data_IF_408630487544
#
_entry.id   IF_408630487544
#
_cell.length_a   1.000
_cell.length_b   1.000
_cell.length_c   1.000
_cell.angle_alpha   90.00
_cell.angle_beta   90.00
_cell.angle_gamma   90.00
#
_symmetry.space_group_name_H-M   'P 1'
#
loop_
_entity.id
_entity.type
_entity.pdbx_description
1 polymer ?
#
# COMPACT_ATOMS: atom_id res chain seq x y z
N UNK A 1 19.54 3.43 -15.78
CA UNK A 1 18.81 4.13 -15.00
C UNK A 1 17.96 4.38 -16.24
N UNK A 2 16.91 4.80 -16.30
CA UNK A 2 15.92 5.13 -16.80
C UNK A 2 15.55 6.13 -16.20
N UNK A 3 15.06 7.54 -16.44
CA UNK A 3 13.66 8.17 -15.59
C UNK A 3 12.78 7.94 -17.10
N UNK A 4 11.64 8.34 -16.32
CA UNK A 4 10.32 8.38 -17.32
C UNK A 4 9.51 9.79 -17.36
N UNK A 5 9.57 10.79 -17.79
CA UNK A 5 9.16 11.82 -18.36
C UNK A 5 7.59 11.60 -18.89
N UNK A 6 6.73 12.91 -18.87
CA UNK A 6 5.63 13.13 -19.67
C UNK A 6 5.71 14.40 -20.58
N UNK A 7 5.57 14.60 -22.22
CA UNK A 7 5.66 15.61 -22.52
C UNK A 7 5.97 16.94 -22.41
N UNK A 8 4.87 17.09 -21.32
CA UNK A 8 3.87 18.08 -20.71
C UNK A 8 5.02 17.85 -19.31
N UNK A 9 5.90 18.15 -19.14
CA UNK A 9 6.61 18.47 -17.97
C UNK A 9 7.77 19.07 -17.33
N UNK A 10 7.99 20.15 -18.75
CA UNK A 10 8.40 21.27 -19.29
C UNK A 10 9.48 21.34 -18.07
N UNK A 11 9.11 21.16 -16.71
CA UNK A 11 9.61 21.74 -15.44
C UNK A 11 11.06 20.49 -15.30
N UNK A 12 10.25 19.49 -15.09
CA UNK A 12 11.00 18.39 -14.50
C UNK A 12 12.17 17.64 -15.55
N UNK A 13 11.87 17.51 -16.98
CA UNK A 13 12.51 17.95 -18.55
C UNK A 13 13.61 18.97 -18.06
N UNK A 14 13.52 20.14 -18.12
CA UNK A 14 14.65 20.97 -17.85
C UNK A 14 15.62 20.93 -16.81
N UNK A 15 14.54 20.60 -15.65
CA UNK A 15 15.41 20.28 -14.61
C UNK A 15 16.63 19.03 -14.54
N UNK A 16 16.37 17.95 -15.33
CA UNK A 16 16.58 16.70 -15.86
C UNK A 16 18.06 16.84 -16.96
N UNK A 17 17.93 17.70 -17.31
CA UNK A 17 18.46 18.81 -18.63
C UNK A 17 19.96 19.37 -17.87
N UNK A 18 19.43 20.19 -17.01
CA UNK A 18 20.68 20.76 -16.20
C UNK A 18 21.30 20.16 -15.71
N UNK A 19 21.01 19.32 -14.76
CA UNK A 19 21.18 17.99 -14.20
C UNK A 19 22.52 17.25 -14.74
N UNK A 20 22.70 17.61 -15.76
CA UNK A 20 23.56 16.39 -16.99
C UNK A 20 24.33 15.08 -16.52
N UNK A 21 23.17 14.52 -16.24
CA UNK A 21 22.75 12.49 -15.85
C UNK A 21 23.92 12.25 -16.54
N UNK A 22 24.23 11.16 -15.80
CA UNK A 22 25.33 10.11 -16.17
C UNK A 22 24.93 9.43 -17.76
N UNK A 23 25.85 8.79 -18.39
CA UNK A 23 25.69 8.57 -19.69
C UNK A 23 25.40 7.33 -19.59
N UNK A 24 24.77 6.77 -18.16
CA UNK A 24 24.17 5.02 -17.71
C UNK A 24 22.65 5.55 -17.16
N UNK A 25 22.30 6.64 -18.18
CA UNK A 25 21.11 7.53 -17.13
C UNK A 25 19.95 7.35 -18.67
N UNK A 26 19.23 7.48 -18.94
CA UNK A 26 18.42 7.32 -19.98
C UNK A 26 17.47 8.20 -19.64
N UNK A 27 16.55 9.38 -20.42
CA UNK A 27 15.22 9.98 -20.24
C UNK A 27 14.28 9.50 -21.39
N UNK A 28 13.58 8.87 -20.65
CA UNK A 28 12.21 8.47 -21.59
C UNK A 28 11.05 9.50 -21.61
N UNK A 29 11.02 10.19 -22.12
CA UNK A 29 9.57 11.15 -22.24
C UNK A 29 8.35 10.26 -23.36
N UNK A 30 7.55 9.93 -22.82
CA UNK A 30 6.33 9.63 -23.09
C UNK A 30 5.64 10.90 -23.73
N UNK A 31 5.10 10.43 -25.12
CA UNK A 31 4.15 11.43 -25.97
C UNK A 31 2.63 11.32 -25.50
N UNK A 32 1.83 12.72 -25.93
CA UNK A 32 0.56 13.09 -25.30
C UNK A 32 -0.27 11.47 -25.20
N UNK A 33 -0.79 11.53 -24.44
CA UNK A 33 -2.23 10.62 -24.19
C UNK A 33 -2.50 10.16 -23.03
N UNK A 34 -3.72 9.84 -23.14
CA UNK A 34 -4.44 8.93 -22.24
C UNK A 34 -4.16 7.91 -21.55
N UNK A 35 -4.58 7.31 -20.33
CA UNK A 35 -4.62 7.69 -19.46
C UNK A 35 -3.09 8.62 -18.89
N UNK A 36 -2.75 9.67 -17.84
CA UNK A 36 -1.11 10.50 -17.44
C UNK A 36 -0.68 9.75 -16.62
N UNK A 37 -0.40 8.67 -15.98
CA UNK A 37 -0.57 7.52 -14.83
C UNK A 37 0.64 7.09 -15.02
N UNK A 38 1.05 6.96 -13.40
CA UNK A 38 2.39 6.13 -13.17
C UNK A 38 2.36 4.82 -13.94
N UNK A 39 1.22 3.88 -13.62
CA UNK A 39 1.25 2.78 -14.63
C UNK A 39 1.72 2.79 -15.99
N UNK A 40 1.28 3.76 -16.89
CA UNK A 40 1.53 4.12 -18.16
C UNK A 40 2.79 4.53 -18.55
N UNK A 41 3.50 4.97 -17.40
CA UNK A 41 5.04 5.42 -18.29
C UNK A 41 5.87 4.08 -17.72
N UNK A 42 5.35 3.56 -16.19
CA UNK A 42 6.07 2.09 -16.19
C UNK A 42 5.78 0.93 -17.30
N UNK A 43 4.88 0.57 -17.78
CA UNK A 43 4.82 -0.03 -18.84
C UNK A 43 5.88 0.51 -19.95
N UNK A 44 6.10 1.84 -20.67
CA UNK A 44 6.51 2.55 -21.52
C UNK A 44 8.23 2.02 -20.83
N UNK A 45 8.77 2.21 -19.67
CA UNK A 45 9.70 1.67 -19.20
C UNK A 45 10.22 0.50 -19.30
N UNK A 46 9.09 -0.54 -19.22
CA UNK A 46 9.33 -1.78 -19.08
C UNK A 46 9.41 -2.42 -20.60
N UNK A 47 8.63 -1.72 -21.71
CA UNK A 47 9.30 -1.81 -23.15
C UNK A 47 10.52 -1.68 -23.59
N UNK A 48 11.22 -0.77 -22.71
CA UNK A 48 12.73 -0.36 -23.07
C UNK A 48 13.37 -1.04 -21.88
N UNK A 49 13.61 -1.61 -21.52
CA UNK A 49 13.94 -2.32 -20.37
C UNK A 49 14.64 -3.40 -20.82
N UNK A 50 16.12 -3.35 -20.74
CA UNK A 50 17.47 -4.04 -21.27
C UNK A 50 17.58 -5.19 -19.90
N UNK A 51 17.42 -5.34 -19.50
CA UNK A 51 18.23 -6.02 -17.85
C UNK A 51 16.68 -7.05 -17.53
N UNK A 52 17.93 -8.28 -16.65
CA UNK A 52 17.21 -9.22 -16.65
C UNK A 52 15.70 -8.88 -14.85
N UNK A 53 16.27 -8.05 -14.40
CA UNK A 53 16.32 -7.34 -13.14
C UNK A 53 15.02 -5.82 -13.41
N UNK A 54 14.29 -5.26 -13.12
CA UNK A 54 13.88 -4.35 -13.05
C UNK A 54 13.71 -3.94 -11.65
N UNK A 55 13.51 -2.66 -11.33
CA UNK A 55 13.31 -1.52 -10.07
C UNK A 55 12.48 -0.53 -10.63
N UNK A 56 11.71 -0.22 -9.88
CA UNK A 56 10.93 1.25 -9.85
C UNK A 56 11.11 1.46 -8.51
N UNK A 57 11.40 2.87 -8.71
CA UNK A 57 11.77 4.17 -7.46
C UNK A 57 10.66 5.17 -8.00
N UNK A 58 9.59 5.62 -6.96
CA UNK A 58 9.64 7.33 -6.76
C UNK A 58 10.58 7.97 -6.97
N UNK A 59 10.19 9.58 -7.59
CA UNK A 59 11.38 10.47 -7.81
C UNK A 59 11.50 11.12 -6.42
N UNK A 60 11.34 10.92 -5.56
CA UNK A 60 11.31 11.41 -3.80
C UNK A 60 12.26 10.13 -3.17
N UNK A 61 11.97 9.22 -3.77
CA UNK A 61 12.78 7.89 -2.84
C UNK A 61 14.02 8.00 -2.61
N UNK A 62 14.32 8.09 -1.28
CA UNK A 62 15.64 6.95 -0.80
C UNK A 62 16.03 6.32 -0.27
N UNK A 63 16.32 4.88 -1.23
CA UNK A 63 16.86 3.45 -0.90
C UNK A 63 18.07 3.36 -0.54
N UNK A 64 18.72 2.74 0.45
CA UNK A 64 19.50 2.15 1.45
C UNK A 64 20.58 2.17 -0.34
N UNK A 65 21.90 2.23 -0.17
CA UNK A 65 22.61 2.62 -1.31
C UNK A 65 23.02 0.90 -1.96
N UNK A 66 22.49 -0.01 -1.05
CA UNK A 66 23.39 -1.01 -1.19
C UNK A 66 21.58 -1.90 -2.00
N UNK A 67 20.82 -1.77 -1.60
CA UNK A 67 19.34 -2.19 -2.06
C UNK A 67 19.29 -3.32 -2.99
N UNK A 68 19.95 -2.39 -4.03
CA UNK A 68 19.88 -3.47 -5.89
C UNK A 68 20.42 -4.25 -5.58
N UNK A 69 22.13 -4.11 -4.81
CA UNK A 69 22.29 -6.09 -4.85
C UNK A 69 21.86 -6.82 -3.87
N UNK A 70 20.97 -6.65 -2.92
CA UNK A 70 20.16 -6.93 -1.68
C UNK A 70 19.54 -7.67 -2.31
N UNK A 71 18.50 -6.96 -3.88
CA UNK A 71 17.43 -7.50 -4.27
C UNK A 71 18.29 -8.51 -5.56
N UNK A 72 19.12 -8.59 -5.85
CA UNK A 72 20.16 -9.48 -6.79
C UNK A 72 20.32 -10.38 -6.17
N UNK A 73 20.85 -10.33 -4.77
CA UNK A 73 21.24 -11.61 -4.09
C UNK A 73 20.06 -12.39 -3.72
N UNK A 74 19.06 -11.81 -3.57
CA UNK A 74 18.01 -12.46 -3.28
C UNK A 74 17.40 -13.44 -4.43
N UNK A 75 17.59 -12.64 -5.43
CA UNK A 75 16.62 -13.51 -6.38
C UNK A 75 17.82 -14.22 -6.86
N UNK A 76 18.85 -14.42 -7.09
CA UNK A 76 19.68 -15.33 -7.26
C UNK A 76 19.38 -16.51 -6.00
N UNK A 77 19.39 -16.63 -4.93
CA UNK A 77 19.04 -17.72 -3.88
C UNK A 77 17.78 -17.96 -3.64
N UNK A 78 16.66 -17.01 -4.07
CA UNK A 78 15.00 -17.62 -4.40
C UNK A 78 14.65 -18.87 -4.86
N UNK A 79 13.98 -19.18 -4.76
CA UNK A 79 13.09 -19.97 -6.01
C UNK A 79 12.96 -19.28 -7.38
N UNK A 80 12.98 -20.06 -8.45
CA UNK A 80 12.79 -19.85 -9.53
C UNK A 80 11.52 -19.27 -9.82
N UNK A 81 10.28 -19.71 -9.64
CA UNK A 81 9.11 -18.44 -9.36
C UNK A 81 9.01 -17.48 -8.15
N UNK A 82 10.12 -17.18 -7.97
CA UNK A 82 10.33 -15.60 -7.38
C UNK A 82 10.34 -14.80 -8.38
N UNK A 83 9.18 -13.42 -8.73
CA UNK A 83 8.71 -12.82 -9.55
C UNK A 83 9.17 -11.30 -8.83
N UNK A 84 8.93 -11.02 -7.53
CA UNK A 84 8.88 -9.82 -7.20
C UNK A 84 9.86 -9.78 -5.67
N UNK A 85 10.44 -8.83 -5.18
CA UNK A 85 10.89 -8.65 -3.83
C UNK A 85 10.43 -7.16 -3.85
N UNK A 86 9.84 -6.85 -2.58
CA UNK A 86 9.41 -5.72 -1.86
C UNK A 86 10.73 -4.73 -0.89
N UNK A 87 11.25 -4.13 -1.23
CA UNK A 87 11.65 -3.08 -0.32
C UNK A 87 10.43 -2.90 0.94
N UNK A 88 11.33 -2.74 2.12
CA UNK A 88 10.52 -1.75 3.09
C UNK A 88 10.57 -0.46 2.95
N UNK A 89 9.48 0.32 3.10
CA UNK A 89 8.85 1.52 2.80
C UNK A 89 9.03 2.50 4.10
N UNK A 90 9.84 3.26 4.79
CA UNK A 90 9.74 3.91 5.83
C UNK A 90 9.29 5.53 5.59
N UNK A 91 8.16 6.11 6.13
CA UNK A 91 8.08 7.69 6.43
C UNK A 91 9.77 8.41 7.24
N UNK A 92 10.16 9.27 6.77
CA UNK A 92 11.18 9.90 7.16
C UNK A 92 10.76 11.39 7.78
N UNK A 93 9.36 12.00 7.47
CA UNK A 93 9.30 13.03 8.10
C UNK A 93 7.83 13.06 9.12
N UNK A 94 8.08 12.01 10.30
CA UNK A 94 7.30 11.34 10.99
C UNK A 94 7.17 12.64 12.11
N UNK A 95 8.32 13.50 12.63
CA UNK A 95 8.38 14.39 13.25
C UNK A 95 7.08 15.27 12.38
N UNK A 96 6.71 15.58 11.61
CA UNK A 96 5.78 16.74 11.09
C UNK A 96 4.51 17.15 11.18
N UNK A 97 4.03 16.04 12.64
CA UNK A 97 2.69 16.21 13.15
C UNK A 97 2.01 14.50 13.09
N UNK A 98 0.82 14.92 13.62
CA UNK A 98 0.21 13.36 14.19
C UNK A 98 -0.30 12.34 12.73
N UNK A 99 -0.82 13.16 11.85
CA UNK A 99 -0.76 12.52 10.73
C UNK A 99 0.51 11.61 9.93
N UNK A 100 1.60 12.45 10.56
CA UNK A 100 2.77 11.78 9.40
C UNK A 100 3.24 10.20 10.55
N UNK A 101 3.22 10.59 11.88
CA UNK A 101 3.42 9.63 12.90
C UNK A 101 2.38 8.52 12.58
N UNK A 102 1.24 8.40 12.22
CA UNK A 102 0.31 7.84 12.01
C UNK A 102 0.52 6.90 10.66
N UNK A 103 0.56 7.65 9.90
CA UNK A 103 1.52 7.03 8.62
C UNK A 103 2.98 6.07 8.74
N UNK A 104 3.67 6.60 9.64
CA UNK A 104 4.21 5.88 9.94
C UNK A 104 4.57 4.44 10.56
N UNK A 105 3.57 4.37 12.06
CA UNK A 105 2.99 3.27 12.59
C UNK A 105 2.66 2.24 11.09
N UNK A 106 1.44 2.87 10.28
CA UNK A 106 0.87 1.75 9.60
C UNK A 106 2.24 1.10 8.85
N UNK A 107 2.85 1.51 7.74
CA UNK A 107 3.82 1.36 7.30
C UNK A 107 4.86 0.68 8.44
N UNK A 108 5.71 0.98 9.27
CA UNK A 108 5.86 -0.18 10.20
C UNK A 108 5.55 -1.70 10.21
N UNK A 109 4.11 -1.47 10.35
CA UNK A 109 2.79 -2.30 10.63
C UNK A 109 3.13 -3.40 9.70
N UNK A 110 2.46 -2.62 8.32
CA UNK A 110 2.45 -3.54 6.66
C UNK A 110 3.95 -4.14 6.40
N UNK A 111 5.19 -3.18 6.70
CA UNK A 111 6.14 -3.36 5.47
C UNK A 111 7.48 -4.44 6.43
N UNK A 112 7.04 -4.05 7.98
CA UNK A 112 7.61 -5.12 8.99
C UNK A 112 7.29 -6.10 9.55
N UNK A 113 5.73 -6.11 9.08
CA UNK A 113 5.29 -7.01 10.32
C UNK A 113 4.41 -8.22 9.10
N UNK A 114 3.66 -7.07 8.30
CA UNK A 114 2.55 -7.83 7.66
C UNK A 114 3.10 -8.78 6.04
N UNK A 115 3.68 -8.07 5.72
CA UNK A 115 4.27 -8.40 4.23
C UNK A 115 5.83 -9.44 4.49
N UNK A 116 6.36 -9.17 5.35
CA UNK A 116 7.15 -10.42 5.72
C UNK A 116 6.46 -11.75 6.12
N UNK A 117 5.64 -11.90 7.00
CA UNK A 117 4.46 -12.62 7.53
C UNK A 117 4.14 -13.25 6.43
N UNK A 118 3.52 -12.99 5.33
CA UNK A 118 2.88 -13.19 4.29
C UNK A 118 3.70 -14.00 3.45
N UNK A 119 4.86 -13.25 3.07
CA UNK A 119 6.43 -13.81 2.47
C UNK A 119 6.26 -14.82 2.93
N UNK A 120 6.99 -15.05 3.88
CA UNK A 120 7.22 -16.32 5.32
C UNK A 120 5.77 -17.43 4.30
N UNK A 121 4.56 -17.53 4.83
CA UNK A 121 3.66 -18.23 4.14
C UNK A 121 3.58 -18.50 2.74
N UNK A 122 4.25 -17.57 2.08
CA UNK A 122 3.95 -17.80 0.45
C UNK A 122 2.68 -17.20 -0.09
N UNK A 123 1.91 -16.72 0.53
CA UNK A 123 0.76 -16.00 0.60
C UNK A 123 0.87 -15.51 -0.38
N UNK A 124 -0.43 -14.55 -1.25
CA UNK A 124 -0.64 -13.53 -1.98
C UNK A 124 -0.05 -11.83 -0.96
N UNK A 125 0.80 -11.16 -1.70
CA UNK A 125 1.18 -9.99 -0.95
C UNK A 125 0.69 -8.51 -2.14
N UNK A 126 -0.27 -7.58 -1.51
CA UNK A 126 -0.52 -6.31 -2.33
C UNK A 126 0.68 -5.82 -2.12
N UNK A 127 1.19 -5.28 -3.39
CA UNK A 127 2.93 -4.46 -3.34
C UNK A 127 2.45 -3.39 -2.62
N UNK A 128 3.77 -2.57 -2.50
CA UNK A 128 3.47 -1.23 -2.25
C UNK A 128 4.09 -0.42 -3.74
N UNK A 129 3.51 0.46 -3.64
CA UNK A 129 3.90 1.65 -4.64
C UNK A 129 4.97 1.83 -5.12
N UNK A 130 6.35 1.63 -4.51
CA UNK A 130 7.68 1.62 -5.09
C UNK A 130 8.87 0.62 -4.16
N UNK A 131 10.05 0.59 -4.83
CA UNK A 131 11.04 -0.27 -4.22
C UNK A 131 10.55 -1.80 -4.52
N UNK A 132 10.09 -1.59 -5.50
CA UNK A 132 9.42 -3.24 -5.74
C UNK A 132 10.74 -3.73 -6.78
N UNK A 133 11.08 -4.87 -6.45
CA UNK A 133 12.01 -5.93 -7.69
C UNK A 133 11.57 -6.61 -8.34
N UNK A 134 11.88 -6.87 -9.54
CA UNK A 134 10.94 -7.27 -10.66
C UNK A 134 12.26 -8.34 -11.43
N UNK A 135 11.85 -9.72 -11.62
CA UNK A 135 12.26 -10.41 -12.25
C UNK A 135 11.59 -9.86 -13.89
N UNK A 136 12.16 -9.53 -14.92
CA UNK A 136 11.65 -8.84 -16.35
C UNK A 136 10.41 -9.92 -16.49
N UNK A 137 10.95 -10.75 -16.90
CA UNK A 137 10.25 -12.11 -17.74
C UNK A 137 9.03 -12.53 -17.04
N UNK A 138 8.74 -12.11 -15.33
CA UNK A 138 7.67 -12.64 -14.98
C UNK A 138 6.44 -11.37 -15.01
N UNK A 139 7.48 -10.04 -14.98
CA UNK A 139 6.36 -8.90 -15.15
C UNK A 139 5.67 -9.13 -16.36
N UNK A 140 6.50 -9.34 -17.24
CA UNK A 140 5.94 -9.47 -18.85
C UNK A 140 5.29 -10.38 -18.81
N UNK A 141 5.16 -11.80 -18.48
CA UNK A 141 4.40 -12.35 -18.34
C UNK A 141 2.96 -12.34 -17.52
N UNK A 142 2.57 -11.35 -16.92
CA UNK A 142 1.38 -10.74 -16.23
C UNK A 142 0.84 -9.80 -16.99
N UNK A 143 1.76 -9.47 -18.07
CA UNK A 143 1.00 -7.53 -18.66
C UNK A 143 1.54 -6.60 -18.42
N UNK A 144 2.41 -6.73 -17.57
CA UNK A 144 3.06 -5.06 -16.95
C UNK A 144 1.94 -4.32 -15.76
N UNK A 145 1.87 -3.34 -15.84
CA UNK A 145 0.78 -2.39 -14.72
C UNK A 145 -0.07 -2.35 -15.76
N UNK A 146 -1.73 -2.04 -14.98
CA UNK A 146 -2.57 -2.24 -15.45
C UNK A 146 -2.69 0.21 -15.53
N UNK A 147 -2.99 -0.20 -16.25
CA UNK A 147 -2.91 1.52 -16.87
C UNK A 147 -3.91 2.73 -16.26
N UNK A 148 -4.89 1.71 -16.09
CA UNK A 148 -6.92 2.57 -15.57
C UNK A 148 -6.89 2.12 -13.94
N UNK A 149 -5.75 1.73 -13.33
CA UNK A 149 -5.55 1.16 -11.77
C UNK A 149 -5.10 2.14 -10.95
N UNK A 150 -5.42 3.12 -10.22
CA UNK A 150 -4.98 4.05 -9.15
C UNK A 150 -4.24 3.46 -8.26
N UNK A 151 -4.12 1.96 -8.04
CA UNK A 151 -3.35 1.43 -6.59
C UNK A 151 -2.59 -0.11 -8.16
N UNK A 152 -1.38 0.32 -9.04
CA UNK A 152 -1.66 -0.13 -9.91
C UNK A 152 -0.76 -2.05 -9.21
N UNK A 153 -0.16 -1.21 -8.03
CA UNK A 153 1.06 -2.64 -7.48
C UNK A 153 0.14 -3.27 -6.69
N UNK A 154 -1.05 -3.01 -5.95
CA UNK A 154 -1.95 -3.97 -5.40
C UNK A 154 -2.64 -5.14 -6.43
N UNK A 155 -3.03 -4.34 -7.81
CA UNK A 155 -3.73 -5.25 -8.73
C UNK A 155 -2.16 -6.56 -8.88
N UNK A 156 -1.11 -5.65 -9.55
CA UNK A 156 0.05 -6.52 -9.70
C UNK A 156 0.63 -7.74 -8.73
N UNK A 157 0.52 -7.39 -7.58
CA UNK A 157 0.52 -8.48 -6.70
C UNK A 157 -0.12 -9.57 -6.53
N UNK A 158 -1.72 -9.21 -6.83
CA UNK A 158 -2.48 -10.55 -7.11
C UNK A 158 -2.23 -11.09 -8.22
N UNK A 159 -2.05 -10.35 -9.50
CA UNK A 159 -1.96 -10.82 -10.81
C UNK A 159 -0.38 -11.76 -10.59
N UNK A 160 0.29 -11.24 -9.93
CA UNK A 160 1.62 -12.19 -9.93
C UNK A 160 0.95 -13.94 -9.46
N UNK A 161 0.61 -13.23 -7.93
CA UNK A 161 0.06 -14.37 -7.53
C UNK A 161 -1.01 -15.92 -8.63
N UNK A 162 -1.99 -14.80 -9.22
CA UNK A 162 -2.66 -15.50 -10.03
C UNK A 162 -2.04 -16.38 -11.09
N UNK A 163 -0.77 -15.87 -11.13
CA UNK A 163 0.21 -17.00 -12.61
C UNK A 163 1.13 -17.92 -11.87
N UNK A 164 1.15 -17.95 -10.63
CA UNK A 164 1.50 -18.92 -10.10
C UNK A 164 3.13 -18.09 -9.43
N UNK A 165 3.00 -16.89 -9.35
CA UNK A 165 4.44 -16.39 -9.06
C UNK A 165 4.65 -16.05 -7.65
N UNK A 166 5.92 -16.13 -6.66
CA UNK A 166 5.81 -15.95 -5.38
C UNK A 166 6.53 -13.86 -5.60
N UNK A 167 6.19 -13.68 -4.26
CA UNK A 167 6.58 -12.54 -4.51
C UNK A 167 7.15 -12.75 -2.73
N UNK A 168 8.30 -12.17 -2.51
CA UNK A 168 8.95 -12.33 -1.51
C UNK A 168 9.09 -10.60 -0.44
N UNK A 169 10.14 -10.20 0.12
CA UNK A 169 10.54 -8.92 0.99
C UNK A 169 12.00 -9.01 1.03
N UNK A 170 12.30 -8.06 0.89
CA UNK A 170 13.98 -8.15 1.37
C UNK A 170 14.24 -6.74 2.59
N UNK A 171 15.15 -7.27 3.45
CA UNK A 171 15.47 -6.39 4.48
C UNK A 171 16.32 -5.26 4.23
N UNK A 172 16.03 -4.40 2.96
CA UNK A 172 16.34 -2.55 2.80
C UNK A 172 14.97 -2.10 3.30
N UNK A 173 15.60 -1.33 3.17
CA UNK A 173 14.93 0.20 3.41
C UNK A 173 14.74 1.32 2.33
N UNK A 174 13.31 1.90 1.83
CA UNK A 174 13.71 3.02 1.05
C UNK A 174 12.70 4.17 2.36
N UNK A 175 13.34 5.04 2.16
CA UNK A 175 12.46 6.14 2.60
C UNK A 175 11.64 7.55 2.16
N UNK A 176 10.60 7.50 2.71
CA UNK A 176 9.40 8.25 1.82
C UNK A 176 9.04 9.25 2.94
N UNK A 177 8.06 10.40 1.96
CA UNK A 177 7.29 11.47 2.59
C UNK A 177 6.17 11.13 2.74
N UNK A 178 5.76 11.43 4.15
CA UNK A 178 4.34 11.27 4.06
C UNK A 178 3.49 12.80 4.12
N UNK A 179 2.04 12.83 3.70
CA UNK A 179 1.37 14.02 3.53
C UNK A 179 1.20 14.48 4.90
N UNK A 180 1.38 15.55 5.60
CA UNK A 180 1.35 16.10 6.68
C UNK A 180 0.01 16.87 7.03
N UNK A 181 -0.03 17.05 5.88
CA UNK A 181 -1.14 18.05 5.70
C UNK A 181 -2.67 17.53 5.50
N UNK A 182 -3.59 17.69 6.61
CA UNK A 182 -5.02 16.85 5.97
C UNK A 182 -5.41 16.73 4.99
N UNK A 183 -5.50 17.81 4.10
CA UNK A 183 -6.19 17.73 2.69
C UNK A 183 -5.52 16.84 1.39
N UNK A 184 -4.23 17.01 1.86
CA UNK A 184 -3.04 16.38 1.02
C UNK A 184 -2.91 14.83 1.16
N UNK A 185 -3.27 14.55 2.51
CA UNK A 185 -3.15 13.31 3.28
C UNK A 185 -4.84 12.50 2.76
N UNK A 186 -5.53 13.22 2.92
CA UNK A 186 -7.13 12.98 2.35
C UNK A 186 -7.18 12.46 1.06
N UNK A 187 -6.80 13.27 0.08
CA UNK A 187 -7.11 12.86 -1.22
C UNK A 187 -5.83 11.55 -1.56
N UNK A 188 -4.12 11.10 -0.78
CA UNK A 188 -3.67 10.60 -1.25
C UNK A 188 -4.59 8.65 -0.19
N UNK A 189 -4.69 9.03 0.78
CA UNK A 189 -5.79 8.27 1.00
C UNK A 189 -7.34 7.52 0.53
N UNK A 190 -7.86 8.89 0.13
CA UNK A 190 -8.77 8.40 -1.46
C UNK A 190 -8.47 7.62 -2.41
N UNK A 191 -7.12 8.02 -2.73
CA UNK A 191 -6.75 6.81 -4.10
C UNK A 191 -6.32 5.72 -3.98
N UNK A 192 -6.25 5.06 -2.77
CA UNK A 192 -5.50 4.25 -2.55
C UNK A 192 -6.79 3.38 -2.01
N UNK A 193 -7.75 4.00 -1.31
CA UNK A 193 -8.91 2.95 -0.74
C UNK A 193 -10.25 3.00 -2.22
N UNK A 194 -9.75 3.98 -3.25
CA UNK A 194 -10.30 3.75 -4.50
C UNK A 194 -9.77 2.83 -5.51
N UNK A 195 -8.52 2.54 -5.42
CA UNK A 195 -7.54 1.18 -5.86
C UNK A 195 -7.70 0.14 -5.07
N UNK A 196 -8.01 0.40 -4.13
CA UNK A 196 -8.14 -1.37 -3.30
C UNK A 196 -9.74 -1.88 -3.79
N UNK A 197 -11.26 -0.81 -3.45
CA UNK A 197 -12.11 -1.52 -4.25
C UNK A 197 -12.52 -1.87 -5.07
N UNK A 198 -11.72 -1.12 -6.48
CA UNK A 198 -10.99 -1.36 -7.73
C UNK A 198 -10.89 -2.77 -7.71
N UNK A 199 -9.75 -2.94 -7.78
CA UNK A 199 -8.90 -4.34 -7.63
C UNK A 199 -9.41 -5.53 -6.88
N UNK A 200 -10.68 -5.16 -5.53
CA UNK A 200 -11.19 -5.88 -5.18
C UNK A 200 -11.93 -6.59 -6.36
N UNK A 201 -12.98 -5.75 -6.72
CA UNK A 201 -14.29 -5.33 -7.72
C UNK A 201 -13.57 -6.53 -8.70
N UNK A 202 -12.93 -5.96 -9.79
CA UNK A 202 -12.03 -6.71 -10.76
C UNK A 202 -11.59 -8.08 -10.36
N UNK A 203 -10.92 -8.34 -9.43
CA UNK A 203 -10.50 -9.54 -9.40
C UNK A 203 -11.72 -10.82 -8.45
N UNK A 204 -12.59 -10.40 -8.01
CA UNK A 204 -13.92 -10.64 -7.70
C UNK A 204 -14.83 -11.16 -8.47
N UNK A 205 -14.64 -10.40 -9.60
CA UNK A 205 -16.04 -10.79 -10.79
C UNK A 205 -15.81 -12.31 -11.47
N UNK A 206 -14.64 -13.39 -10.71
CA UNK A 206 -14.51 -14.87 -10.89
C UNK A 206 -13.88 -15.61 -9.76
N UNK A 207 -14.65 -15.33 -8.64
CA UNK A 207 -13.94 -15.97 -7.71
C UNK A 207 -13.87 -17.13 -7.37
N UNK A 208 -14.26 -18.01 -8.02
CA UNK A 208 -14.51 -19.35 -8.44
C UNK A 208 -12.70 -19.70 -9.50
N UNK A 209 -12.63 -18.91 -9.81
CA UNK A 209 -11.55 -18.93 -10.73
C UNK A 209 -10.46 -18.55 -9.73
N UNK A 210 -10.60 -17.59 -9.16
CA UNK A 210 -9.73 -17.05 -8.09
C UNK A 210 -9.16 -18.01 -7.20
N UNK A 211 -10.38 -18.56 -6.69
CA UNK A 211 -9.78 -19.66 -5.23
C UNK A 211 -9.13 -20.55 -6.20
N UNK A 212 -9.73 -21.39 -7.25
CA UNK A 212 -8.71 -22.36 -7.61
C UNK A 212 -7.23 -22.22 -7.84
N UNK A 213 -7.10 -20.91 -8.49
CA UNK A 213 -5.34 -20.37 -8.32
C UNK A 213 -4.52 -20.08 -7.33
N UNK A 214 -5.40 -19.33 -6.45
CA UNK A 214 -4.93 -19.43 -5.19
C UNK A 214 -4.41 -20.34 -3.65
N UNK A 215 -5.42 -21.08 -4.15
CA UNK A 215 -6.17 -22.01 -3.66
C UNK A 215 -7.18 -21.24 -2.49
N UNK A 216 -7.60 -22.06 -1.20
CA UNK A 216 -8.44 -21.41 -0.46
C UNK A 216 -7.63 -20.41 0.53
N UNK A 217 -6.51 -20.86 1.13
CA UNK A 217 -5.61 -19.64 1.69
C UNK A 217 -5.43 -18.16 1.45
N UNK A 218 -5.29 -18.42 0.32
CA UNK A 218 -4.52 -17.50 -0.62
C UNK A 218 -5.81 -16.74 -0.91
N UNK A 219 -6.88 -17.18 -1.31
CA UNK A 219 -8.45 -17.04 -1.39
C UNK A 219 -8.22 -15.86 -0.25
N UNK A 220 -8.49 -16.69 0.18
CA UNK A 220 -9.26 -15.82 1.63
C UNK A 220 -8.54 -14.75 2.16
N UNK A 221 -7.23 -14.77 2.01
CA UNK A 221 -6.06 -13.49 1.99
C UNK A 221 -6.18 -12.79 1.29
N UNK A 222 -6.06 -12.69 0.40
CA UNK A 222 -6.28 -12.06 -1.06
C UNK A 222 -7.83 -10.76 -0.95
N UNK A 223 -8.91 -11.88 -0.60
CA UNK A 223 -9.45 -10.65 -0.15
C UNK A 223 -9.66 -10.10 1.27
N UNK A 224 -9.08 -9.89 2.08
CA UNK A 224 -8.86 -9.50 3.45
C UNK A 224 -8.22 -8.37 3.17
N UNK A 225 -7.30 -8.71 2.28
CA UNK A 225 -5.53 -7.37 2.43
C UNK A 225 -6.32 -6.40 1.34
N UNK A 226 -7.26 -6.69 0.40
CA UNK A 226 -7.62 -5.58 -0.94
C UNK A 226 -9.02 -5.16 -0.50
N UNK A 227 -9.77 -6.50 -0.09
CA UNK A 227 -11.65 -6.17 -0.28
C UNK A 227 -11.76 -5.89 1.43
N UNK A 228 -11.04 -6.38 2.25
CA UNK A 228 -11.68 -6.15 3.74
C UNK A 228 -11.09 -5.10 4.13
N UNK A 229 -9.88 -5.01 3.91
CA UNK A 229 -9.40 -3.09 4.02
C UNK A 229 -10.10 -1.98 3.82
N UNK A 230 -10.57 -2.15 2.60
CA UNK A 230 -11.60 -1.04 1.83
C UNK A 230 -13.04 -1.50 2.78
N UNK A 231 -13.48 -2.38 2.98
CA UNK A 231 -15.07 -2.44 3.53
C UNK A 231 -14.77 -2.65 5.23
N UNK A 232 -13.92 -2.67 5.61
CA UNK A 232 -13.17 -2.51 6.96
C UNK A 232 -13.53 -0.78 7.29
N UNK A 233 -12.92 0.24 6.81
CA UNK A 233 -12.42 1.56 6.18
C UNK A 233 -14.20 2.16 6.15
N UNK A 234 -14.70 1.64 5.50
CA UNK A 234 -16.52 1.96 5.21
C UNK A 234 -17.35 1.42 6.63
N UNK A 235 -17.24 0.55 6.69
CA UNK A 235 -17.95 -0.06 8.24
C UNK A 235 -17.50 0.85 9.53
N UNK A 236 -16.17 1.15 9.74
CA UNK A 236 -15.46 1.73 10.54
C UNK A 236 -16.41 2.54 11.57
N UNK A 237 -16.48 4.13 10.77
CA UNK A 237 -17.22 5.00 11.30
C UNK A 237 -18.96 4.36 11.42
N UNK A 238 -19.49 3.81 10.97
CA UNK A 238 -20.50 3.03 11.34
C UNK A 238 -20.67 2.49 12.10
N UNK A 239 -19.76 1.63 12.77
CA UNK A 239 -19.69 0.92 13.67
C UNK A 239 -19.20 1.76 14.98
N UNK A 240 -18.87 2.52 14.91
CA UNK A 240 -18.32 3.70 15.95
C UNK A 240 -19.63 4.37 16.23
N UNK A 241 -20.65 5.11 15.48
CA UNK A 241 -21.29 5.52 15.46
C UNK A 241 -23.02 5.05 16.18
N UNK A 242 -23.03 3.61 15.53
CA UNK A 242 -23.67 3.05 16.34
C UNK A 242 -23.35 2.13 17.39
N UNK A 243 -21.92 2.32 17.68
CA UNK A 243 -21.52 1.71 19.88
C UNK A 243 -21.85 3.36 20.53
N UNK A 244 -21.76 4.50 19.49
CA UNK A 244 -21.89 5.43 20.34
C UNK A 244 -23.42 5.62 20.45
N UNK A 245 -24.35 5.51 19.53
CA UNK A 245 -25.58 5.33 19.78
C UNK A 245 -26.41 4.68 20.66
N UNK A 246 -26.19 3.20 20.57
CA UNK A 246 -25.99 2.29 21.91
C UNK A 246 -25.73 2.93 23.37
N UNK A 247 -24.74 3.51 23.61
CA UNK A 247 -24.44 3.43 24.64
C UNK A 247 -25.11 5.28 25.31
N UNK A 248 -25.25 5.77 24.57
CA UNK A 248 -26.03 7.02 24.87
C UNK A 248 -27.66 6.63 25.13
N UNK A 249 -28.11 5.59 24.61
CA UNK A 249 -29.78 5.34 24.48
C UNK A 249 -29.67 4.18 25.54
N UNK A 250 -28.78 4.05 26.37
CA UNK A 250 -28.74 2.83 27.56
C UNK A 250 -28.74 1.17 26.88
N UNK A 251 -28.96 0.88 25.63
CA UNK A 251 -29.05 -0.03 25.16
C UNK A 251 -27.93 -1.10 24.88
N UNK A 252 -26.64 -0.45 25.12
CA UNK A 252 -25.33 -0.97 25.09
C UNK A 252 -25.32 -2.08 26.30
N UNK A 253 -25.60 -1.83 27.15
CA UNK A 253 -25.81 -2.65 28.91
C UNK A 253 -27.21 -3.00 29.35
N UNK A 254 -27.99 -2.91 28.30
CA UNK A 254 -29.35 -3.66 28.76
C UNK A 254 -29.43 -4.97 28.36
N UNK A 255 -30.05 -5.90 29.26
CA UNK A 255 -30.21 -7.38 29.37
C UNK A 255 -30.14 -7.92 28.42
N UNK A 256 -29.64 -8.77 27.05
CA UNK A 256 -29.91 -9.37 26.30
C UNK A 256 -31.48 -9.92 26.30
N UNK A 257 -32.30 -9.81 25.55
CA UNK A 257 -33.63 -10.52 26.15
C UNK A 257 -33.70 -12.51 25.87
N UNK A 258 -33.09 -12.80 25.03
CA UNK A 258 -32.57 -14.47 24.98
C UNK A 258 -31.22 -14.81 24.80
N UNK A 259 -31.05 -15.61 24.95
CA UNK A 259 -29.41 -16.54 24.85
C UNK A 259 -28.70 -16.24 23.50
N UNK A 260 -29.60 -16.01 22.36
CA UNK A 260 -29.02 -15.89 21.08
C UNK A 260 -29.04 -14.79 20.96
N UNK A 261 -29.59 -13.41 21.05
CA UNK A 261 -28.96 -12.10 21.11
C UNK A 261 -27.69 -12.45 22.32
N UNK A 262 -27.60 -12.62 23.27
CA UNK A 262 -26.40 -12.94 24.27
C UNK A 262 -25.30 -13.56 23.84
N UNK A 263 -25.24 -14.40 22.86
CA UNK A 263 -24.62 -15.18 21.90
C UNK A 263 -23.93 -13.97 20.42
N UNK A 264 -25.31 -13.88 20.35
CA UNK A 264 -24.47 -12.85 19.03
C UNK A 264 -23.71 -11.88 19.28
N UNK A 265 -24.30 -10.71 20.43
CA UNK A 265 -23.43 -9.82 21.48
C UNK A 265 -22.17 -10.03 22.02
N UNK A 266 -21.92 -11.30 22.91
CA UNK A 266 -20.46 -11.91 23.23
C UNK A 266 -19.88 -12.10 21.74
N UNK A 267 -20.40 -12.28 20.45
CA UNK A 267 -19.49 -12.43 19.62
C UNK A 267 -18.79 -11.05 18.70
N UNK A 268 -20.27 -10.20 18.48
CA UNK A 268 -19.51 -9.17 18.18
C UNK A 268 -18.21 -8.07 19.11
N UNK A 269 -18.55 -8.13 20.37
CA UNK A 269 -17.84 -7.79 21.75
C UNK A 269 -15.81 -8.34 21.56
N UNK A 270 -16.21 -9.72 21.56
CA UNK A 270 -14.68 -10.69 21.48
C UNK A 270 -14.67 -10.20 19.88
N UNK A 271 -14.95 -10.01 18.78
CA UNK A 271 -14.36 -9.73 17.68
C UNK A 271 -13.85 -7.83 17.43
N UNK A 272 -14.56 -7.14 17.99
CA UNK A 272 -13.96 -5.80 18.52
C UNK A 272 -12.76 -5.97 18.95
N UNK A 273 -12.95 -6.50 20.27
CA UNK A 273 -11.27 -6.76 21.27
C UNK A 273 -10.20 -7.35 20.74
N UNK A 274 -10.75 -8.51 19.70
CA UNK A 274 -9.22 -9.01 19.59
C UNK A 274 -8.69 -8.87 17.76
N UNK A 275 -10.00 -7.82 17.54
CA UNK A 275 -9.74 -6.82 15.82
C UNK A 275 -8.62 -5.77 16.18
N UNK A 276 -9.08 -4.96 17.19
CA UNK A 276 -8.32 -4.08 17.97
C UNK A 276 -7.19 -4.33 18.48
N UNK A 277 -6.73 -5.24 19.64
CA UNK A 277 -5.74 -5.65 19.93
C UNK A 277 -4.73 -6.40 18.92
N UNK A 278 -5.06 -6.81 17.65
CA UNK A 278 -4.79 -7.37 16.59
C UNK A 278 -3.63 -6.34 15.90
N UNK A 279 -4.45 -5.39 15.68
CA UNK A 279 -4.16 -4.23 15.00
C UNK A 279 -3.01 -2.83 15.85
N UNK A 280 -3.39 -2.97 16.87
CA UNK A 280 -2.54 -2.01 18.00
C UNK A 280 -1.00 -3.17 18.31
N UNK A 281 -1.45 -4.49 18.32
CA UNK A 281 -0.40 -5.34 18.05
C UNK A 281 1.10 -5.21 17.10
N UNK A 282 0.43 -5.15 16.20
CA UNK A 282 1.01 -5.22 14.72
C UNK A 282 1.55 -3.81 14.28
N UNK A 283 0.88 -2.67 15.01
CA UNK A 283 1.12 -1.50 15.34
C UNK A 283 2.60 -1.12 16.00
N UNK A 284 2.60 -2.13 17.27
CA UNK A 284 3.51 -2.17 18.23
C UNK A 284 4.99 -2.99 17.64
N UNK A 285 4.45 -4.24 17.36
CA UNK A 285 6.11 -4.91 16.55
C UNK A 285 6.63 -4.33 15.37
N UNK A 286 5.51 -3.30 14.42
CA UNK A 286 6.32 -2.75 13.41
C UNK A 286 7.48 -1.55 14.31
N UNK A 287 6.59 -0.72 15.24
CA UNK A 287 7.01 0.29 15.99
C UNK A 287 8.51 -0.32 16.66
N UNK A 288 8.50 -1.44 17.15
CA UNK A 288 9.74 -1.70 17.78
C UNK A 288 10.88 -2.14 16.87
N UNK A 289 10.61 -2.69 15.76
CA UNK A 289 11.01 -2.98 14.84
C UNK A 289 11.97 -2.06 13.99
N UNK A 290 11.74 -1.09 14.17
CA UNK A 290 12.11 0.14 13.54
C UNK A 290 12.23 1.73 14.27
N UNK A 291 12.03 1.84 15.13
CA UNK A 291 11.16 3.26 15.41
C UNK A 291 12.08 3.96 17.05
N UNK A 292 11.55 5.06 17.20
CA UNK A 292 11.91 5.93 18.18
C UNK A 292 10.57 5.36 19.17
N UNK A 293 11.05 5.38 20.22
CA UNK A 293 10.17 4.28 21.43
C UNK A 293 8.51 6.09 21.25
N UNK A 294 9.13 6.61 21.13
CA UNK A 294 8.24 8.69 20.80
C UNK A 294 6.88 7.80 20.20
N UNK A 295 6.73 7.29 19.17
CA UNK A 295 5.37 6.27 18.52
C UNK A 295 4.69 5.28 18.55
N UNK A 296 5.29 4.97 20.04
CA UNK A 296 4.77 4.05 20.78
C UNK A 296 3.44 4.68 21.37
N UNK A 297 3.30 6.03 21.48
CA UNK A 297 2.23 6.56 22.60
C UNK A 297 1.05 6.72 21.40
N UNK A 298 1.80 6.99 20.38
CA UNK A 298 0.21 7.61 19.18
C UNK A 298 -0.54 6.04 18.74
N UNK A 299 0.17 5.24 19.53
CA UNK A 299 -0.77 4.01 19.29
C UNK A 299 -2.12 3.73 19.82
N UNK A 300 -2.39 4.47 20.68
CA UNK A 300 -3.30 4.85 21.58
C UNK A 300 -4.67 5.90 20.48
N UNK A 301 -3.88 6.89 20.04
CA UNK A 301 -4.99 7.18 18.98
C UNK A 301 -5.31 6.86 17.80
N UNK A 302 -4.88 5.76 17.19
CA UNK A 302 -5.02 4.95 16.03
C UNK A 302 -6.51 4.88 15.86
N UNK A 303 -7.33 4.63 16.69
CA UNK A 303 -8.75 4.22 16.53
C UNK A 303 -9.27 5.64 15.59
N UNK A 304 -8.86 6.78 16.27
CA UNK A 304 -9.62 8.37 15.44
C UNK A 304 -8.75 8.38 14.66
N UNK A 305 -7.25 8.19 14.33
CA UNK A 305 -7.14 7.87 13.12
C UNK A 305 -7.81 6.90 11.58
N UNK A 306 -8.29 5.77 12.31
CA UNK A 306 -9.13 4.97 11.71
C UNK A 306 -10.03 5.67 10.83
N UNK A 307 -10.87 6.67 11.47
CA UNK A 307 -11.94 7.29 11.57
C UNK A 307 -11.73 8.10 10.36
N UNK A 308 -10.65 8.67 10.17
CA UNK A 308 -10.09 9.62 9.19
C UNK A 308 -9.82 8.76 7.84
N UNK A 309 -9.58 7.38 8.06
CA UNK A 309 -9.21 6.65 7.27
C UNK A 309 -10.67 5.88 6.56
N UNK A 310 -11.62 5.77 7.03
CA UNK A 310 -12.81 5.80 6.73
C UNK A 310 -13.69 7.07 5.96
N UNK A 311 -13.24 8.05 6.56
CA UNK A 311 -13.50 9.32 5.82
C UNK A 311 -12.93 9.04 3.94
N UNK A 312 -11.93 8.76 4.32
CA UNK A 312 -11.16 8.84 2.88
C UNK A 312 -11.84 7.44 1.87
N UNK A 313 -12.17 6.39 2.26
CA UNK A 313 -13.05 5.65 2.04
C UNK A 313 -14.24 5.91 1.81
N UNK A 314 -14.98 6.54 2.14
CA UNK A 314 -16.39 6.87 1.87
C UNK A 314 -16.34 7.79 0.66
N UNK A 315 -15.32 8.85 0.49
CA UNK A 315 -14.77 9.99 -0.27
C UNK A 315 -14.96 8.60 -2.07
N UNK A 316 -13.96 8.47 -1.45
CA UNK A 316 -13.46 6.86 -2.53
C UNK A 316 -14.68 6.21 -3.20
N UNK A 317 -15.97 6.25 -2.51
CA UNK A 317 -16.59 5.16 -2.54
C UNK A 317 -17.79 5.90 -3.51
N UNK A 318 -17.88 7.46 -3.23
CA UNK A 318 -19.02 8.60 -3.82
C UNK A 318 -17.44 8.70 -5.46
N UNK A 319 -16.34 8.56 -5.35
CA UNK A 319 -15.84 8.73 -6.86
C UNK A 319 -16.41 8.05 -7.37
N UNK A 320 -16.24 6.80 -7.15
CA UNK A 320 -16.41 5.21 -8.00
C UNK A 320 -17.57 5.87 -8.17
N UNK A 321 -18.88 5.73 -7.58
CA UNK A 321 -20.47 6.08 -7.99
C UNK A 321 -20.43 6.95 -8.79
N UNK A 322 -19.32 8.72 -9.25
CA UNK A 322 -19.31 9.35 -10.40
C UNK A 322 -18.50 9.07 -11.43
N UNK A 323 -18.41 7.20 -11.69
CA UNK A 323 -17.83 6.94 -12.50
C UNK A 323 -16.06 7.39 -12.53
N UNK A 324 -15.30 8.18 -11.95
CA UNK A 324 -14.14 8.96 -11.73
C UNK A 324 -12.91 7.75 -10.93
N UNK A 325 -13.08 6.67 -11.56
CA UNK A 325 -12.22 5.60 -11.54
C UNK A 325 -10.48 5.72 -11.43
N UNK A 326 -10.63 6.19 -12.77
CA UNK A 326 -9.29 6.63 -13.38
C UNK A 326 -8.86 7.89 -12.78
N UNK A 327 -9.45 8.75 -12.27
CA UNK A 327 -9.09 10.04 -11.95
C UNK A 327 -8.25 9.79 -10.98
N UNK A 328 -6.84 10.53 -11.40
CA UNK A 328 -5.48 10.82 -9.86
C UNK A 328 -5.06 11.97 -9.58
N UNK A 329 -5.36 12.21 -8.26
CA UNK A 329 -5.48 13.31 -7.46
C UNK A 329 -3.43 13.02 -7.17
N UNK A 330 -2.89 14.05 -7.72
CA UNK A 330 -1.41 14.07 -7.41
C UNK A 330 -1.53 14.80 -6.00
N UNK A 331 -0.75 13.99 -5.11
CA UNK A 331 0.30 14.37 -3.91
C UNK A 331 1.24 14.95 -4.12
N UNK A 332 1.80 16.15 -3.48
CA UNK A 332 2.90 17.32 -3.27
C UNK A 332 3.39 16.57 -2.68
N UNK A 333 4.70 16.03 -3.01
CA UNK A 333 5.94 16.10 -2.36
C UNK A 333 7.20 16.66 -2.32
N UNK A 334 8.10 17.11 -0.79
CA UNK A 334 9.26 18.10 -0.99
C UNK A 334 8.79 19.39 0.16
N UNK A 335 7.65 18.78 0.64
CA UNK A 335 6.54 20.09 1.48
C UNK A 335 7.28 19.80 2.88
N UNK A 336 7.44 18.51 3.28
CA UNK A 336 8.34 18.48 4.68
C UNK A 336 9.06 19.19 5.48
N UNK A 337 8.68 19.45 6.40
CA UNK A 337 9.64 20.44 7.06
C UNK A 337 10.83 19.87 7.59
N UNK A 338 10.64 18.56 7.95
CA UNK A 338 12.24 18.01 8.18
C UNK A 338 12.09 16.63 7.82
N UNK A 339 12.81 16.12 7.02
CA UNK A 339 13.22 14.38 6.85
C UNK A 339 14.44 13.81 7.43
N UNK A 340 13.92 13.09 8.35
CA UNK A 340 15.41 12.36 9.19
C UNK A 340 15.07 10.94 8.50
N UNK A 341 16.56 10.51 8.20
CA UNK A 341 16.59 9.21 8.31
C UNK A 341 17.12 8.08 9.74
N UNK A 342 16.14 7.33 10.08
CA UNK A 342 16.37 7.21 11.65
C UNK A 342 17.34 6.06 11.29
N UNK A 343 18.25 6.32 12.15
CA UNK A 343 18.61 4.76 12.16
C UNK A 343 18.27 3.28 13.14
N UNK A 344 18.07 2.58 11.91
CA UNK A 344 17.48 1.19 12.17
C UNK A 344 18.18 0.55 13.02
N UNK A 345 17.74 -0.42 14.33
CA UNK A 345 18.20 -0.91 15.30
C UNK A 345 17.98 -2.16 14.53
#
# INVERSE_FOLDING_TARGET
MKILTEEGDVETIEALRRARPRANVEILTLPPGGPQTKPRALNAGLLAARGDLLCVFDAEDRPEPDQLRVAAAAFRRGPRNLACLQARLAIDNFADGWLARHFAIEYAALFDVVLPALSRFGLPIPLGGTSNHFRVAALRSVGGWDAANVTEDADLGLRLARFGWKTGTIASVTWEEAPAKPWAWLKQRTRWMKGYMVTAAVHGRRPAGLARRLGPLGFVVSQMLVGGVALTALAYPVVVATFLWQGFSGVLLSPTGDLGDAAVTGFHIVNLIVGFSAALACGWLGVDRRGPPSLAADLVTLPFYWLLVGAAAWRALWQIARAETSHWEKTAHGVSRRRATPCFK
#
